data_IF_527095346396
#
_entry.id   IF_527095346396
#
_cell.length_a   1.000
_cell.length_b   1.000
_cell.length_c   1.000
_cell.angle_alpha   90.00
_cell.angle_beta   90.00
_cell.angle_gamma   90.00
#
_symmetry.space_group_name_H-M   'P 1'
#
loop_
_entity.id
_entity.type
_entity.pdbx_description
1 polymer ?
#
# COMPACT_ATOMS: atom_id res chain seq x y z
N UNK A 1 69.74 -56.24 -40.06
CA UNK A 1 68.46 -55.62 -39.16
C UNK A 1 67.40 -55.92 -39.70
N UNK A 2 66.82 -55.66 -38.50
CA UNK A 2 64.87 -55.28 -39.00
C UNK A 2 64.99 -53.40 -39.14
N UNK A 3 63.98 -53.17 -39.61
CA UNK A 3 63.74 -51.64 -39.73
C UNK A 3 62.75 -50.88 -38.92
N UNK A 4 63.31 -50.13 -38.66
CA UNK A 4 62.73 -49.09 -36.76
C UNK A 4 61.25 -48.73 -37.50
N UNK A 5 60.46 -48.92 -36.68
CA UNK A 5 59.27 -48.73 -36.73
C UNK A 5 59.13 -47.40 -36.33
N UNK A 6 58.79 -45.84 -36.39
CA UNK A 6 59.11 -44.64 -35.69
C UNK A 6 57.40 -44.13 -35.37
N UNK A 7 57.02 -43.91 -34.19
CA UNK A 7 55.87 -43.94 -33.65
C UNK A 7 55.30 -42.42 -34.06
N UNK A 8 53.91 -42.60 -34.80
CA UNK A 8 53.07 -41.59 -35.28
C UNK A 8 53.06 -40.13 -34.16
N UNK A 9 53.52 -38.96 -34.47
CA UNK A 9 53.50 -38.11 -33.15
C UNK A 9 51.77 -37.60 -33.27
N UNK A 10 50.92 -37.75 -32.31
CA UNK A 10 50.12 -37.33 -31.77
C UNK A 10 50.08 -35.99 -31.77
N UNK A 11 49.03 -35.43 -32.85
CA UNK A 11 48.87 -33.79 -32.99
C UNK A 11 48.32 -33.19 -31.27
N UNK A 12 48.84 -31.88 -30.93
CA UNK A 12 48.18 -31.66 -29.46
C UNK A 12 47.50 -30.81 -29.49
N UNK A 13 45.98 -31.80 -29.27
CA UNK A 13 44.86 -31.29 -29.30
C UNK A 13 44.67 -29.38 -28.34
N UNK A 14 44.70 -28.71 -29.39
CA UNK A 14 44.36 -27.19 -28.80
C UNK A 14 43.62 -27.15 -27.70
N UNK A 15 43.95 -27.14 -26.35
CA UNK A 15 42.78 -26.83 -25.36
C UNK A 15 42.29 -25.45 -25.12
N UNK A 16 40.97 -25.06 -25.85
CA UNK A 16 40.56 -23.78 -25.85
C UNK A 16 40.27 -23.58 -24.25
N UNK A 17 41.42 -22.44 -24.22
CA UNK A 17 40.33 -22.05 -22.82
C UNK A 17 39.42 -21.23 -22.74
N UNK A 18 38.39 -21.80 -21.79
CA UNK A 18 36.75 -21.29 -21.99
C UNK A 18 37.00 -20.52 -20.57
N UNK A 19 36.54 -19.06 -20.77
CA UNK A 19 36.27 -18.32 -19.44
C UNK A 19 35.61 -18.97 -18.67
N UNK A 20 35.21 -18.99 -17.01
CA UNK A 20 33.86 -19.77 -16.70
C UNK A 20 32.66 -18.10 -17.11
N UNK A 21 31.38 -18.60 -16.93
CA UNK A 21 30.50 -17.44 -17.28
C UNK A 21 30.60 -16.79 -15.82
N UNK A 22 30.35 -15.26 -16.03
CA UNK A 22 30.15 -14.12 -14.79
C UNK A 22 28.85 -14.19 -14.50
N UNK A 23 28.38 -13.25 -12.82
CA UNK A 23 27.45 -13.01 -12.97
C UNK A 23 27.68 -11.04 -13.35
N UNK A 24 26.53 -11.47 -14.45
CA UNK A 24 26.30 -10.03 -14.84
C UNK A 24 26.01 -8.62 -14.02
N UNK A 25 25.66 -7.22 -14.38
CA UNK A 25 25.43 -6.56 -13.97
C UNK A 25 24.19 -5.89 -14.38
N UNK A 26 23.54 -5.53 -13.32
CA UNK A 26 21.82 -4.56 -13.16
C UNK A 26 22.26 -3.26 -12.36
N UNK A 27 21.09 -2.43 -12.95
CA UNK A 27 20.77 -1.05 -12.22
C UNK A 27 19.93 -1.16 -11.66
N UNK A 28 20.35 -1.54 -9.92
CA UNK A 28 19.43 -1.86 -8.72
C UNK A 28 19.00 -0.11 -8.33
N UNK A 29 19.81 0.40 -8.67
CA UNK A 29 19.00 1.96 -8.58
C UNK A 29 17.75 2.65 -9.07
N UNK A 30 17.89 2.04 -10.25
CA UNK A 30 15.91 2.15 -10.90
C UNK A 30 15.15 1.56 -10.37
N UNK A 31 15.27 0.39 -9.08
CA UNK A 31 14.43 -0.52 -8.70
C UNK A 31 13.79 0.36 -7.81
N UNK A 32 12.31 0.75 -7.76
CA UNK A 32 11.91 1.22 -6.37
C UNK A 32 11.69 0.31 -5.29
N UNK A 33 11.63 0.86 -3.91
CA UNK A 33 12.24 0.60 -2.67
C UNK A 33 11.46 -0.79 -2.67
N UNK A 34 10.33 -1.19 -2.94
CA UNK A 34 9.64 -2.90 -3.13
C UNK A 34 10.41 -3.86 -4.21
N UNK A 35 10.35 -3.56 -5.38
CA UNK A 35 11.16 -4.29 -6.25
C UNK A 35 13.03 -4.34 -6.18
N UNK A 36 13.28 -3.37 -5.59
CA UNK A 36 15.13 -3.57 -4.58
C UNK A 36 14.62 -4.97 -3.89
N UNK A 37 14.16 -4.66 -2.80
CA UNK A 37 13.69 -5.68 -1.62
C UNK A 37 13.77 -6.83 -2.11
N UNK A 38 12.42 -7.44 -3.10
CA UNK A 38 11.97 -8.95 -3.42
C UNK A 38 13.55 -8.83 -4.58
N UNK A 39 14.42 -8.37 -5.49
CA UNK A 39 15.45 -8.75 -6.22
C UNK A 39 16.72 -9.22 -5.28
N UNK A 40 17.22 -8.32 -3.62
CA UNK A 40 18.17 -8.85 -2.52
C UNK A 40 16.85 -10.04 -2.09
N UNK A 41 16.09 -10.21 -1.75
CA UNK A 41 15.32 -11.39 -1.19
C UNK A 41 15.58 -12.22 -2.00
N UNK A 42 15.08 -11.94 -3.80
CA UNK A 42 15.41 -13.29 -5.13
C UNK A 42 16.27 -13.95 -4.70
N UNK A 43 17.64 -13.50 -4.75
CA UNK A 43 18.71 -13.92 -4.36
C UNK A 43 19.50 -14.23 -3.40
N UNK A 44 19.09 -13.56 -2.20
CA UNK A 44 19.43 -14.72 -0.61
C UNK A 44 18.61 -15.87 -0.63
N UNK A 45 17.26 -15.76 -1.32
CA UNK A 45 16.40 -17.51 -1.25
C UNK A 45 17.19 -18.25 -1.87
N UNK A 46 17.70 -18.05 -3.14
CA UNK A 46 18.72 -18.68 -3.92
C UNK A 46 19.82 -19.40 -3.26
N UNK A 47 20.76 -18.05 -2.56
CA UNK A 47 21.73 -18.44 -1.98
C UNK A 47 21.49 -19.66 -0.79
N UNK A 48 20.84 -19.56 -0.29
CA UNK A 48 20.04 -19.98 0.83
C UNK A 48 20.43 -21.95 0.06
N UNK A 49 20.11 -22.35 -1.09
CA UNK A 49 20.10 -23.54 -1.55
C UNK A 49 21.08 -24.13 -2.36
N UNK A 50 21.67 -23.24 -1.79
CA UNK A 50 23.51 -23.35 -2.52
C UNK A 50 24.05 -24.04 -1.78
N UNK A 51 23.82 -25.27 -0.94
CA UNK A 51 24.57 -25.64 0.47
C UNK A 51 26.20 -25.71 0.29
N UNK A 52 26.63 -26.58 -1.18
CA UNK A 52 27.95 -26.48 -1.40
C UNK A 52 28.47 -25.72 -1.61
N UNK A 53 28.32 -24.50 -1.91
CA UNK A 53 28.71 -23.24 -2.42
C UNK A 53 28.65 -22.13 -1.49
N UNK A 54 27.82 -22.20 -0.53
CA UNK A 54 27.83 -21.41 1.04
C UNK A 54 28.57 -22.21 1.73
N UNK A 55 29.35 -23.63 1.85
CA UNK A 55 30.17 -24.00 2.32
C UNK A 55 31.85 -23.29 2.56
N UNK A 56 32.03 -23.07 0.64
CA UNK A 56 33.48 -21.71 1.01
C UNK A 56 33.34 -20.86 2.25
N UNK A 57 34.33 -20.56 2.94
CA UNK A 57 34.44 -19.29 4.06
C UNK A 57 34.15 -17.60 3.18
N UNK A 58 34.86 -17.87 2.52
CA UNK A 58 34.65 -16.70 1.42
C UNK A 58 33.41 -16.14 1.56
N UNK A 59 32.30 -16.80 0.43
CA UNK A 59 31.33 -17.06 0.47
C UNK A 59 29.72 -16.67 1.82
N UNK A 60 30.51 -17.89 2.78
CA UNK A 60 30.16 -17.60 3.38
C UNK A 60 29.79 -16.30 4.25
N UNK A 61 31.00 -15.81 4.65
CA UNK A 61 31.11 -14.28 5.14
C UNK A 61 29.88 -13.39 4.05
N UNK A 62 30.48 -13.37 2.57
CA UNK A 62 29.91 -12.57 1.95
C UNK A 62 28.13 -12.46 2.10
N UNK A 63 27.73 -14.08 2.23
CA UNK A 63 26.20 -14.27 2.56
C UNK A 63 25.60 -13.73 3.69
N UNK A 64 26.72 -13.71 4.86
CA UNK A 64 26.27 -13.11 6.58
C UNK A 64 26.00 -11.58 6.13
N UNK A 65 27.30 -10.99 5.44
CA UNK A 65 27.50 -9.43 5.05
C UNK A 65 25.95 -8.92 4.64
N UNK A 66 25.29 -9.66 3.63
CA UNK A 66 24.52 -9.74 2.67
C UNK A 66 22.87 -10.29 3.33
N UNK A 67 22.71 -10.69 3.94
CA UNK A 67 20.94 -11.54 4.90
C UNK A 67 21.59 -9.88 5.85
N UNK A 68 22.90 -9.53 6.38
CA UNK A 68 22.40 -8.66 7.33
C UNK A 68 22.04 -6.98 6.89
N UNK A 69 22.71 -6.86 5.69
CA UNK A 69 22.25 -5.30 5.05
C UNK A 69 20.79 -5.37 4.42
N UNK A 70 19.86 -6.68 3.92
CA UNK A 70 18.76 -6.95 3.58
C UNK A 70 17.58 -7.10 4.66
N UNK A 71 18.29 -7.38 6.17
CA UNK A 71 17.27 -7.10 6.95
C UNK A 71 16.85 -5.27 7.64
N UNK A 72 18.62 -4.98 7.64
CA UNK A 72 18.36 -3.24 8.06
C UNK A 72 17.60 -2.50 6.79
N UNK A 73 17.86 -3.17 5.75
CA UNK A 73 16.66 -2.35 4.48
C UNK A 73 15.50 -3.05 4.94
N UNK A 74 14.96 -4.01 5.52
CA UNK A 74 13.33 -4.26 5.94
C UNK A 74 12.84 -3.52 6.70
N UNK A 75 13.59 -3.20 8.02
CA UNK A 75 13.93 -2.31 9.32
C UNK A 75 13.35 -1.18 8.46
N UNK A 76 14.05 -0.17 7.95
CA UNK A 76 14.57 1.20 7.49
C UNK A 76 13.10 0.93 6.32
N UNK A 77 12.42 -0.03 5.82
CA UNK A 77 11.32 -0.30 4.48
C UNK A 77 9.87 -0.34 5.42
N UNK A 78 9.97 -1.27 6.23
CA UNK A 78 8.68 -1.27 6.96
C UNK A 78 8.77 0.42 7.69
N UNK A 79 9.53 1.34 8.67
CA UNK A 79 9.54 2.32 9.29
C UNK A 79 9.11 3.38 7.83
N UNK A 80 9.32 4.07 6.83
CA UNK A 80 8.92 4.11 5.71
C UNK A 80 7.49 4.50 5.63
N UNK A 81 6.77 3.05 5.61
CA UNK A 81 5.61 2.63 5.08
C UNK A 81 4.65 3.08 6.53
N UNK A 82 5.02 2.83 7.32
CA UNK A 82 4.24 3.03 8.91
C UNK A 82 4.95 4.12 10.03
N UNK A 83 5.04 5.30 10.23
CA UNK A 83 5.64 6.24 11.10
C UNK A 83 4.12 5.62 11.94
N UNK A 84 5.03 5.43 13.32
CA UNK A 84 4.50 4.79 14.49
C UNK A 84 3.66 6.28 15.56
N UNK A 85 4.16 7.29 15.10
CA UNK A 85 3.25 8.97 15.63
C UNK A 85 2.02 8.63 14.88
N UNK A 86 1.60 8.06 13.54
CA UNK A 86 0.31 7.61 13.18
C UNK A 86 -0.74 7.32 13.95
N UNK A 87 -0.72 6.57 14.77
CA UNK A 87 -1.66 5.82 15.88
C UNK A 87 -1.46 6.67 17.16
N UNK A 88 -0.59 6.93 17.36
CA UNK A 88 -0.57 8.33 18.40
C UNK A 88 -0.77 9.34 18.59
N UNK A 89 -1.25 10.05 17.25
CA UNK A 89 -1.64 11.23 16.65
C UNK A 89 -3.13 11.23 16.56
N UNK A 90 -3.72 10.10 15.84
CA UNK A 90 -5.11 9.78 16.06
C UNK A 90 -5.92 9.48 17.48
N UNK A 91 -4.60 9.12 18.48
CA UNK A 91 -5.02 8.86 19.72
C UNK A 91 -5.52 10.13 20.25
N UNK A 92 -4.11 11.11 20.58
CA UNK A 92 -4.41 12.79 20.93
C UNK A 92 -5.11 13.20 20.57
N UNK A 93 -5.45 13.08 19.14
CA UNK A 93 -6.89 14.05 18.09
C UNK A 93 -8.10 13.77 18.88
N UNK A 94 -8.62 12.31 19.42
CA UNK A 94 -9.75 12.34 19.80
C UNK A 94 -9.80 12.36 21.30
N UNK A 95 -8.28 12.62 22.06
CA UNK A 95 -8.58 12.93 23.40
C UNK A 95 -8.54 14.86 23.27
N UNK A 96 -8.47 15.10 22.54
CA UNK A 96 -8.74 16.66 22.14
C UNK A 96 -10.01 16.91 22.04
N UNK A 97 -10.47 15.87 20.70
CA UNK A 97 -11.85 16.19 20.37
C UNK A 97 -13.01 16.49 21.65
N UNK A 98 -12.63 14.97 22.51
CA UNK A 98 -13.33 15.17 23.44
C UNK A 98 -13.06 16.33 24.45
N UNK A 99 -12.16 16.59 24.84
CA UNK A 99 -12.25 17.77 25.51
C UNK A 99 -12.45 19.19 25.22
N UNK A 100 -12.36 19.25 23.71
CA UNK A 100 -13.14 20.41 22.73
C UNK A 100 -15.19 20.25 23.16
N UNK A 101 -15.02 18.95 22.62
CA UNK A 101 -17.11 18.71 22.69
C UNK A 101 -17.37 18.58 24.34
N UNK A 102 -16.62 18.64 25.31
CA UNK A 102 -16.94 18.55 26.71
C UNK A 102 -17.25 20.09 26.93
N UNK A 103 -16.47 20.59 26.64
CA UNK A 103 -16.35 21.97 27.07
C UNK A 103 -17.39 22.76 26.52
N UNK A 104 -17.92 22.54 24.95
CA UNK A 104 -18.91 23.23 24.37
C UNK A 104 -20.65 22.68 25.07
N UNK A 105 -20.73 21.33 25.48
CA UNK A 105 -21.33 21.06 26.22
C UNK A 105 -21.60 21.50 27.56
N UNK A 106 -20.66 21.55 28.72
CA UNK A 106 -20.90 22.33 29.53
C UNK A 106 -21.27 24.00 29.44
N UNK A 107 -20.54 24.52 28.39
CA UNK A 107 -20.79 25.81 28.08
C UNK A 107 -22.68 26.27 27.96
N UNK A 108 -22.86 24.98 27.33
CA UNK A 108 -24.54 24.68 26.54
C UNK A 108 -25.21 24.40 27.51
N UNK A 109 -25.21 23.83 28.83
CA UNK A 109 -25.33 23.43 30.28
C UNK A 109 -25.26 24.69 30.88
N UNK A 110 -24.35 25.47 31.12
CA UNK A 110 -24.53 26.59 32.02
C UNK A 110 -25.16 27.22 31.36
N UNK A 111 -25.79 27.62 29.96
CA UNK A 111 -26.97 28.71 29.71
C UNK A 111 -27.85 28.91 30.55
N UNK A 112 -27.93 28.11 31.05
CA UNK A 112 -29.54 27.10 31.65
C UNK A 112 -28.99 27.37 33.65
N UNK A 113 -28.24 27.77 33.51
CA UNK A 113 -27.53 27.14 35.21
C UNK A 113 -28.55 28.68 36.25
N UNK A 114 -29.19 28.24 37.55
CA UNK A 114 -29.81 28.81 38.59
C UNK A 114 -28.77 30.24 39.01
N UNK A 115 -27.31 29.95 39.26
CA UNK A 115 -26.91 31.36 39.50
C UNK A 115 -26.83 32.16 38.51
N UNK A 116 -27.41 33.78 38.02
CA UNK A 116 -27.64 34.48 37.11
C UNK A 116 -26.25 34.66 36.65
N UNK A 117 -25.22 35.25 37.74
CA UNK A 117 -23.55 35.05 37.03
C UNK A 117 -23.15 33.71 35.89
N UNK A 118 -23.63 32.82 36.55
CA UNK A 118 -22.90 31.58 35.79
C UNK A 118 -23.71 31.73 34.39
N UNK A 119 -24.88 31.99 34.44
CA UNK A 119 -25.43 32.12 33.68
C UNK A 119 -25.45 32.99 32.28
N UNK A 120 -24.65 34.19 32.48
CA UNK A 120 -24.33 35.55 32.04
C UNK A 120 -22.82 34.85 31.43
N UNK A 121 -21.91 34.51 32.56
CA UNK A 121 -20.64 34.25 31.40
C UNK A 121 -21.37 32.98 30.57
N UNK A 122 -21.53 32.06 30.76
CA UNK A 122 -21.75 31.04 30.00
C UNK A 122 -22.44 31.76 28.61
N UNK A 123 -23.58 32.86 28.94
CA UNK A 123 -24.51 33.32 27.64
C UNK A 123 -22.92 34.15 26.68
N UNK A 124 -22.00 34.69 27.50
CA UNK A 124 -20.76 35.43 26.62
C UNK A 124 -19.62 34.04 25.91
N UNK A 125 -19.49 33.11 26.58
CA UNK A 125 -18.85 32.03 25.88
C UNK A 125 -19.49 31.56 24.79
N UNK A 126 -20.47 31.39 24.83
CA UNK A 126 -21.77 30.86 23.87
C UNK A 126 -22.07 32.05 22.78
N UNK A 127 -21.43 33.52 22.81
CA UNK A 127 -21.21 33.81 21.66
C UNK A 127 -19.97 34.04 20.97
N UNK A 128 -18.18 33.52 22.06
CA UNK A 128 -17.58 33.48 21.60
C UNK A 128 -17.32 31.50 20.46
N UNK A 129 -18.26 30.59 21.14
CA UNK A 129 -18.41 28.92 20.58
C UNK A 129 -19.21 29.87 19.17
N UNK A 130 -19.69 30.46 18.97
CA UNK A 130 -19.91 31.14 17.29
C UNK A 130 -19.20 31.73 16.93
N UNK A 131 -18.24 32.63 17.28
CA UNK A 131 -17.11 33.27 16.69
C UNK A 131 -16.40 31.91 15.94
N UNK A 132 -16.19 31.11 16.20
CA UNK A 132 -15.11 29.56 16.21
C UNK A 132 -16.16 28.50 15.86
N UNK A 133 -17.53 29.09 14.66
CA UNK A 133 -18.28 27.87 14.39
C UNK A 133 -17.87 27.43 12.74
N UNK A 134 -16.42 27.39 12.64
CA UNK A 134 -15.65 27.02 11.80
C UNK A 134 -15.13 25.52 12.06
N UNK A 135 -14.70 25.56 13.67
CA UNK A 135 -14.07 25.07 14.25
C UNK A 135 -14.56 23.75 14.59
N UNK A 136 -14.37 22.19 14.04
CA UNK A 136 -15.42 21.45 13.65
C UNK A 136 -14.23 19.92 14.13
N UNK A 137 -14.24 18.93 14.95
CA UNK A 137 -13.79 17.70 14.81
C UNK A 137 -13.36 16.58 13.85
N UNK A 138 -13.94 16.89 12.76
CA UNK A 138 -13.66 16.25 11.55
C UNK A 138 -13.21 17.27 10.41
N UNK A 139 -12.42 18.31 11.07
CA UNK A 139 -11.79 19.04 9.76
C UNK A 139 -10.16 18.93 9.61
N UNK A 140 -9.45 18.85 8.68
CA UNK A 140 -7.76 18.68 8.68
C UNK A 140 -7.16 19.12 9.63
N UNK A 141 -6.48 18.23 10.68
CA UNK A 141 -5.69 18.01 11.61
C UNK A 141 -5.02 19.56 11.69
N UNK A 142 -3.84 20.01 11.08
CA UNK A 142 -3.27 21.13 11.15
C UNK A 142 -3.98 22.48 11.21
N UNK A 143 -5.29 22.40 10.73
CA UNK A 143 -6.23 23.88 11.07
C UNK A 143 -6.96 23.74 12.12
N UNK A 144 -7.45 22.62 12.21
CA UNK A 144 -8.26 22.52 13.78
C UNK A 144 -7.01 22.75 14.76
N UNK A 145 -6.04 22.20 14.86
CA UNK A 145 -4.74 22.45 15.41
C UNK A 145 -4.28 24.23 15.69
N UNK A 146 -4.54 24.69 15.22
CA UNK A 146 -4.18 26.23 14.70
C UNK A 146 -5.35 26.91 14.96
N UNK A 147 -6.64 26.80 15.38
CA UNK A 147 -8.11 27.35 15.25
C UNK A 147 -8.25 26.90 16.89
N UNK A 148 -7.92 25.98 17.84
CA UNK A 148 -7.57 25.67 19.23
C UNK A 148 -6.65 26.46 19.54
N UNK A 149 -5.76 26.51 19.31
CA UNK A 149 -5.00 27.54 20.05
C UNK A 149 -5.13 28.53 20.15
N UNK A 150 -5.84 29.66 18.95
CA UNK A 150 -6.22 30.99 18.97
C UNK A 150 -7.64 31.35 20.29
N UNK A 151 -8.28 29.95 19.82
CA UNK A 151 -9.85 29.81 20.54
C UNK A 151 -8.87 29.40 22.29
N UNK A 152 -7.89 28.86 22.58
CA UNK A 152 -7.56 28.55 24.12
C UNK A 152 -6.66 29.83 24.37
N UNK A 153 -6.38 31.05 23.60
CA UNK A 153 -5.67 31.90 23.95
C UNK A 153 -6.51 33.25 24.55
N UNK A 154 -7.52 33.07 23.54
CA UNK A 154 -8.66 33.87 23.71
C UNK A 154 -9.73 33.33 25.45
N UNK A 155 -9.57 32.08 25.65
CA UNK A 155 -10.16 31.39 26.55
C UNK A 155 -9.25 31.76 27.99
N UNK A 156 -8.16 31.89 28.29
CA UNK A 156 -7.05 32.25 28.74
C UNK A 156 -6.41 33.90 28.97
N UNK A 157 -7.07 34.47 28.03
CA UNK A 157 -6.76 36.30 28.35
C UNK A 157 -8.13 36.72 28.32
N UNK A 158 -9.23 37.15 27.03
CA UNK A 158 -10.25 37.91 26.77
C UNK A 158 -11.75 37.33 27.64
N UNK A 159 -11.44 36.05 27.84
CA UNK A 159 -12.70 35.19 28.55
C UNK A 159 -12.37 34.61 29.72
N UNK A 160 -11.04 35.03 30.53
CA UNK A 160 -10.46 34.18 31.56
C UNK A 160 -11.54 34.13 32.55
N UNK A 161 -11.72 35.41 32.96
CA UNK A 161 -12.72 35.46 34.00
C UNK A 161 -14.49 34.67 34.35
N UNK A 162 -15.01 34.73 32.89
CA UNK A 162 -16.32 33.58 32.73
C UNK A 162 -15.27 32.24 32.62
N UNK A 163 -14.39 31.24 31.85
CA UNK A 163 -13.77 30.45 32.44
C UNK A 163 -14.04 30.04 33.62
N UNK A 164 -13.37 30.97 34.59
CA UNK A 164 -13.16 30.77 36.16
C UNK A 164 -14.48 30.56 36.57
N UNK A 165 -15.53 31.63 36.23
CA UNK A 165 -17.14 31.71 36.86
C UNK A 165 -17.89 30.15 36.63
N UNK A 166 -17.61 29.42 35.17
CA UNK A 166 -17.77 28.24 35.13
C UNK A 166 -16.99 26.90 35.52
N UNK A 167 -15.79 27.41 36.40
CA UNK A 167 -15.02 26.33 36.88
C UNK A 167 -14.14 25.52 35.64
N UNK A 168 -13.65 26.12 34.27
CA UNK A 168 -13.62 25.69 33.38
C UNK A 168 -12.08 25.77 33.23
N UNK A 169 -11.25 26.44 33.93
CA UNK A 169 -9.65 26.73 33.84
C UNK A 169 -9.18 25.09 33.44
N UNK A 170 -9.31 24.17 34.64
CA UNK A 170 -8.81 23.40 34.38
C UNK A 170 -8.95 22.57 32.97
N UNK A 171 -9.88 22.42 32.47
CA UNK A 171 -9.95 21.98 31.08
C UNK A 171 -10.09 22.87 30.09
N UNK A 172 -9.69 24.17 30.13
CA UNK A 172 -8.53 24.71 29.16
C UNK A 172 -7.09 24.14 28.75
N UNK A 173 -6.97 24.20 30.39
CA UNK A 173 -5.25 23.53 30.62
C UNK A 173 -5.40 22.04 30.06
N UNK A 174 -6.17 21.16 30.19
CA UNK A 174 -6.52 19.66 29.27
C UNK A 174 -6.29 19.75 28.07
N UNK A 175 -7.28 20.75 27.30
CA UNK A 175 -7.27 20.90 26.04
C UNK A 175 -6.15 21.28 25.30
N UNK A 176 -5.20 22.74 25.72
CA UNK A 176 -3.88 23.47 25.52
C UNK A 176 -3.29 21.95 25.61
N UNK A 177 -2.74 21.19 26.26
CA UNK A 177 -1.85 20.05 26.10
C UNK A 177 -2.19 18.61 25.61
N UNK A 178 -3.82 18.26 25.19
CA UNK A 178 -4.04 17.71 24.16
C UNK A 178 -3.31 18.21 22.94
N UNK A 179 -3.38 20.04 22.64
CA UNK A 179 -3.24 20.59 21.51
C UNK A 179 -1.92 20.60 21.04
N UNK A 180 -1.54 21.14 22.28
CA UNK A 180 0.54 20.92 21.80
C UNK A 180 0.79 19.73 21.43
N UNK A 181 -0.25 18.95 22.27
CA UNK A 181 0.87 17.27 22.00
C UNK A 181 0.69 16.73 20.42
N UNK A 182 -0.85 17.38 19.67
CA UNK A 182 -1.10 17.09 18.24
C UNK A 182 -0.08 17.74 17.54
N UNK A 183 0.21 19.34 17.85
CA UNK A 183 1.24 20.04 16.92
C UNK A 183 2.38 19.67 17.27
N UNK A 184 2.89 18.99 18.66
CA UNK A 184 3.99 18.48 18.22
C UNK A 184 4.40 17.52 17.64
N UNK A 185 3.65 16.11 17.99
CA UNK A 185 3.83 14.81 17.12
C UNK A 185 3.70 15.13 15.56
N UNK A 186 2.99 16.52 15.04
CA UNK A 186 2.82 16.62 13.21
C UNK A 186 4.18 16.69 12.81
N UNK A 187 4.64 18.24 14.07
CA UNK A 187 6.07 18.49 13.78
C UNK A 187 7.18 16.94 13.46
N UNK A 188 6.97 16.50 14.79
CA UNK A 188 8.07 15.04 14.92
C UNK A 188 7.82 14.07 14.25
N UNK A 189 6.64 13.76 13.21
CA UNK A 189 6.61 13.02 12.19
C UNK A 189 6.55 13.72 10.73
N UNK A 190 6.75 15.03 10.87
CA UNK A 190 7.44 15.58 9.40
C UNK A 190 8.51 15.64 9.48
N UNK A 191 9.41 15.67 10.59
CA UNK A 191 10.84 15.61 10.42
C UNK A 191 11.64 14.19 10.46
N UNK A 192 10.98 13.76 11.31
CA UNK A 192 11.68 12.06 11.03
C UNK A 192 10.94 11.51 9.90
N UNK A 193 10.18 12.04 9.16
CA UNK A 193 9.67 11.36 7.62
C UNK A 193 10.98 11.30 6.78
N UNK A 194 11.47 12.48 7.16
CA UNK A 194 12.84 12.77 5.88
C UNK A 194 14.00 12.36 6.88
N UNK A 195 14.49 11.93 7.89
CA UNK A 195 15.57 11.06 8.65
C UNK A 195 14.98 9.67 8.43
N UNK A 196 13.79 8.87 8.16
CA UNK A 196 13.69 7.94 7.82
C UNK A 196 13.81 7.05 6.52
N UNK A 197 13.67 8.27 5.71
CA UNK A 197 13.76 7.92 3.92
C UNK A 197 15.58 8.23 3.81
N UNK A 198 16.15 9.00 4.48
CA UNK A 198 17.53 8.91 4.26
C UNK A 198 18.25 7.50 4.70
N UNK A 199 17.79 7.01 6.51
CA UNK A 199 18.42 6.26 6.22
C UNK A 199 17.54 4.91 5.38
N UNK A 200 16.63 4.77 4.87
CA UNK A 200 16.79 3.58 3.93
C UNK A 200 17.62 4.07 2.79
N UNK A 201 17.67 5.33 2.20
CA UNK A 201 18.49 5.57 0.64
C UNK A 201 20.29 4.92 1.21
N UNK A 202 20.30 5.25 2.45
CA UNK A 202 21.68 4.06 3.12
C UNK A 202 21.66 3.02 3.54
N UNK A 203 20.52 2.30 3.84
CA UNK A 203 20.25 0.75 3.77
C UNK A 203 20.33 -0.02 2.27
N UNK A 204 19.57 0.87 1.83
CA UNK A 204 19.56 -0.01 0.49
C UNK A 204 21.04 0.41 -0.61
N UNK A 205 21.69 1.58 -0.52
CA UNK A 205 23.40 1.39 -0.75
C UNK A 205 23.92 0.18 -0.34
N UNK A 206 23.82 0.29 1.19
CA UNK A 206 24.66 -1.39 2.01
C UNK A 206 24.11 -2.76 1.46
N UNK A 207 22.82 -2.80 0.91
CA UNK A 207 22.47 -4.04 0.16
C UNK A 207 23.21 -3.98 -0.89
N UNK A 208 23.41 -3.43 -1.72
CA UNK A 208 24.00 -2.46 -3.04
C UNK A 208 25.22 -3.01 -3.03
N UNK A 209 25.79 -2.56 -2.17
CA UNK A 209 27.54 -2.66 -1.82
C UNK A 209 27.70 -4.28 -1.69
N UNK A 210 26.84 -4.78 -0.68
CA UNK A 210 27.05 -6.05 -0.24
C UNK A 210 26.14 -7.05 -1.75
N UNK A 211 25.64 -7.04 -2.39
CA UNK A 211 25.40 -7.80 -3.44
C UNK A 211 26.94 -7.66 -4.10
N UNK A 212 27.14 -6.39 -4.38
CA UNK A 212 28.48 -6.57 -5.42
C UNK A 212 29.37 -7.03 -5.12
N UNK A 213 29.90 -7.03 -3.69
CA UNK A 213 30.34 -7.87 -3.36
C UNK A 213 30.38 -9.55 -3.15
N UNK A 214 29.32 -10.15 -3.12
CA UNK A 214 28.64 -10.98 -3.15
C UNK A 214 29.15 -11.89 -4.40
N UNK A 215 28.84 -10.85 -5.44
CA UNK A 215 28.68 -11.14 -6.94
C UNK A 215 30.40 -11.34 -8.01
N UNK A 216 30.83 -10.21 -6.94
CA UNK A 216 32.71 -10.24 -6.87
C UNK A 216 32.98 -11.36 -6.48
N UNK A 217 32.94 -11.75 -5.30
CA UNK A 217 33.36 -13.00 -4.36
C UNK A 217 32.87 -14.65 -5.22
N UNK A 218 31.36 -14.74 -5.39
CA UNK A 218 31.27 -15.52 -6.52
C UNK A 218 31.57 -16.05 -8.00
N UNK A 219 32.05 -14.40 -8.34
CA UNK A 219 32.68 -14.37 -9.92
C UNK A 219 34.25 -15.29 -9.59
N UNK A 220 34.90 -14.71 -8.72
CA UNK A 220 36.24 -15.13 -7.97
C UNK A 220 36.57 -16.39 -7.51
N UNK A 221 35.45 -16.94 -6.89
CA UNK A 221 35.46 -18.32 -6.47
C UNK A 221 35.05 -19.29 -8.05
N UNK A 222 34.67 -19.12 -9.03
CA UNK A 222 34.23 -19.53 -10.56
C UNK A 222 35.71 -19.35 -10.74
N UNK A 223 37.01 -18.38 -11.01
CA UNK A 223 38.23 -18.13 -11.50
C UNK A 223 39.27 -19.14 -10.92
N UNK A 224 39.11 -19.26 -9.57
CA UNK A 224 40.18 -19.75 -8.59
C UNK A 224 40.45 -21.30 -8.54
N UNK A 225 38.93 -21.78 -9.01
CA UNK A 225 38.83 -22.90 -9.41
C UNK A 225 38.87 -23.93 -7.95
N UNK A 226 38.23 -24.20 -7.16
CA UNK A 226 37.16 -24.68 -6.08
C UNK A 226 36.96 -26.50 -6.00
N UNK A 227 37.68 -27.04 -5.23
CA UNK A 227 37.16 -28.71 -5.29
C UNK A 227 36.23 -29.26 -6.33
N UNK A 228 35.69 -29.97 -7.07
CA UNK A 228 34.83 -30.11 -8.06
C UNK A 228 33.60 -29.93 -7.01
N UNK A 229 33.40 -30.37 -5.99
CA UNK A 229 32.21 -29.97 -5.25
C UNK A 229 31.48 -28.83 -5.17
N UNK A 230 32.36 -28.04 -5.93
CA UNK A 230 31.60 -26.44 -5.12
C UNK A 230 32.01 -25.92 -6.43
N UNK A 231 30.97 -25.96 -7.26
CA UNK A 231 30.42 -25.52 -8.35
C UNK A 231 29.57 -23.97 -8.85
N UNK A 232 30.40 -23.08 -8.98
CA UNK A 232 29.18 -21.60 -8.71
C UNK A 232 28.35 -21.66 -10.29
N UNK A 233 28.72 -22.41 -11.02
CA UNK A 233 27.94 -22.64 -12.64
C UNK A 233 26.27 -22.18 -12.34
N UNK A 234 25.99 -23.25 -11.45
CA UNK A 234 24.38 -23.51 -11.08
C UNK A 234 23.77 -22.04 -10.64
N UNK A 235 24.53 -21.64 -9.83
CA UNK A 235 24.47 -20.16 -8.88
C UNK A 235 23.94 -19.12 -10.19
N UNK A 236 25.24 -18.98 -10.33
CA UNK A 236 25.71 -18.16 -11.65
C UNK A 236 24.54 -17.77 -13.05
N UNK A 237 24.14 -19.08 -13.55
CA UNK A 237 23.48 -19.14 -14.33
C UNK A 237 22.32 -18.76 -13.93
N UNK A 238 21.50 -18.88 -12.56
CA UNK A 238 20.41 -18.43 -11.97
C UNK A 238 19.96 -16.84 -12.21
N UNK A 239 21.15 -16.50 -11.49
CA UNK A 239 21.15 -14.78 -11.08
C UNK A 239 21.04 -14.28 -12.23
N UNK A 240 21.80 -14.63 -13.20
CA UNK A 240 21.47 -14.15 -14.82
C UNK A 240 20.33 -14.04 -15.42
N UNK A 241 19.38 -14.94 -15.06
CA UNK A 241 18.31 -15.60 -15.70
C UNK A 241 17.26 -14.66 -14.85
N UNK A 242 17.92 -14.00 -13.44
CA UNK A 242 17.41 -13.51 -12.58
C UNK A 242 16.98 -11.85 -12.96
N UNK A 243 17.91 -11.17 -13.38
CA UNK A 243 18.77 -10.20 -13.78
C UNK A 243 18.14 -9.82 -15.38
N UNK A 244 18.03 -10.74 -15.97
CA UNK A 244 17.11 -11.00 -17.30
C UNK A 244 16.15 -10.31 -16.87
N UNK A 245 15.53 -11.10 -16.14
CA UNK A 245 13.64 -11.03 -15.78
C UNK A 245 13.41 -9.65 -15.05
N UNK A 246 14.05 -9.21 -14.61
CA UNK A 246 14.35 -8.04 -13.56
C UNK A 246 14.20 -6.31 -15.15
N UNK A 247 15.35 -6.84 -15.83
CA UNK A 247 16.01 -6.17 -16.68
C UNK A 247 14.55 -6.24 -18.01
N UNK A 248 13.91 -7.37 -18.19
CA UNK A 248 12.63 -7.26 -18.85
C UNK A 248 11.13 -6.88 -18.72
N UNK A 249 11.24 -7.08 -17.15
CA UNK A 249 9.72 -6.44 -16.62
C UNK A 249 9.95 -5.63 -15.85
N UNK A 250 10.71 -5.07 -15.16
CA UNK A 250 11.17 -3.86 -14.11
C UNK A 250 11.51 -2.68 -14.87
N UNK A 251 12.50 -2.74 -15.47
CA UNK A 251 14.05 -1.54 -15.93
C UNK A 251 13.56 -1.71 -17.56
N UNK A 252 13.26 -2.39 -18.25
CA UNK A 252 12.47 -2.37 -19.22
C UNK A 252 11.83 -1.02 -19.59
N UNK A 253 12.14 -0.11 -20.72
CA UNK A 253 11.36 1.55 -21.00
C UNK A 253 10.10 1.61 -21.38
N UNK A 254 9.17 1.81 -20.19
CA UNK A 254 7.79 2.08 -20.57
C UNK A 254 7.66 2.50 -22.17
N UNK A 255 7.37 1.68 -23.09
CA UNK A 255 6.96 2.75 -24.56
C UNK A 255 6.11 3.52 -23.84
N UNK A 256 6.27 5.08 -24.17
CA UNK A 256 5.47 5.98 -24.49
C UNK A 256 4.30 5.49 -25.16
N UNK A 257 3.10 5.88 -24.48
CA UNK A 257 1.53 5.84 -25.07
C UNK A 257 1.62 6.84 -26.22
N UNK A 258 2.52 6.39 -27.62
CA UNK A 258 2.07 7.12 -28.87
C UNK A 258 0.83 6.80 -29.42
N UNK A 259 0.06 7.67 -28.97
CA UNK A 259 -1.44 7.59 -30.34
C UNK A 259 -2.19 6.77 -30.55
N UNK A 260 -2.32 5.28 -30.12
CA UNK A 260 -3.23 4.49 -30.40
C UNK A 260 -4.42 5.08 -29.44
N UNK A 261 -5.14 5.99 -30.04
CA UNK A 261 -6.69 6.27 -30.13
C UNK A 261 -6.93 5.09 -29.21
N UNK A 262 -7.81 5.09 -28.16
CA UNK A 262 -8.72 3.80 -27.62
C UNK A 262 -9.59 3.53 -29.17
N UNK A 263 -9.22 1.93 -29.33
CA UNK A 263 -9.91 1.50 -30.37
C UNK A 263 -11.35 0.86 -29.55
N UNK A 264 -12.12 1.95 -29.99
CA UNK A 264 -13.19 1.77 -29.23
C UNK A 264 -14.00 0.08 -28.47
N UNK A 265 -14.72 -0.58 -27.49
CA UNK A 265 -14.76 -1.90 -27.81
C UNK A 265 -16.02 -2.62 -28.18
N UNK A 266 -15.42 -3.03 -29.40
CA UNK A 266 -16.00 -3.70 -30.44
C UNK A 266 -17.29 -4.61 -29.63
N UNK A 267 -18.24 -3.61 -29.50
CA UNK A 267 -19.75 -4.74 -29.32
C UNK A 267 -19.77 -6.30 -29.25
N UNK A 268 -19.63 -7.02 -28.63
CA UNK A 268 -20.02 -8.64 -28.54
C UNK A 268 -20.86 -8.13 -30.04
N UNK A 269 -21.00 -9.34 -31.18
CA UNK A 269 -21.36 -9.06 -32.33
C UNK A 269 -22.64 -10.67 -31.56
N UNK A 270 -24.33 -9.74 -31.94
CA UNK A 270 -25.55 -10.57 -31.58
C UNK A 270 -25.01 -12.13 -32.64
N UNK A 271 -25.07 -12.65 -32.13
CA UNK A 271 -25.54 -13.99 -32.01
C UNK A 271 -25.97 -13.76 -33.64
N UNK A 272 -25.61 -14.16 -35.19
CA UNK A 272 -26.31 -14.85 -36.42
C UNK A 272 -27.85 -15.29 -36.04
N UNK A 273 -28.78 -15.09 -36.31
CA UNK A 273 -30.11 -15.96 -36.39
C UNK A 273 -29.40 -16.77 -37.76
N UNK A 274 -30.23 -18.18 -37.26
CA UNK A 274 -29.75 -19.11 -38.51
C UNK A 274 -30.67 -18.79 -39.81
N UNK A 275 -29.92 -18.35 -41.15
CA UNK A 275 -30.65 -18.37 -42.19
C UNK A 275 -31.82 -19.78 -42.81
N UNK A 276 -32.60 -19.23 -42.77
CA UNK A 276 -33.79 -20.96 -43.14
C UNK A 276 -33.34 -21.29 -44.39
N UNK A 277 -32.70 -22.63 -44.74
CA UNK A 277 -32.68 -23.15 -45.89
C UNK A 277 -33.87 -22.90 -46.58
N UNK A 278 -33.69 -22.90 -48.28
CA UNK A 278 -34.48 -22.83 -49.25
C UNK A 278 -35.09 -23.93 -49.89
N UNK A 279 -36.28 -24.72 -49.92
CA UNK A 279 -36.82 -26.26 -50.34
C UNK A 279 -36.95 -25.67 -51.24
N UNK A 280 -36.48 -26.52 -52.65
CA UNK A 280 -37.64 -26.71 -53.61
C UNK A 280 -38.35 -27.43 -53.90
N UNK A 281 -39.62 -27.11 -54.87
CA UNK A 281 -40.88 -28.19 -55.17
C UNK A 281 -42.15 -28.47 -54.37
N UNK A 282 -42.88 -27.59 -54.59
CA UNK A 282 -44.34 -28.33 -54.89
C UNK A 282 -44.81 -29.69 -55.80
N UNK A 283 -45.70 -30.65 -55.67
CA UNK A 283 -47.05 -29.80 -55.17
C UNK A 283 -47.45 -30.53 -53.68
N UNK A 284 -48.74 -30.50 -53.16
CA UNK A 284 -50.06 -29.87 -53.77
C UNK A 284 -51.14 -29.62 -52.86
N UNK A 285 -52.56 -29.43 -53.14
CA UNK A 285 -53.94 -29.07 -52.86
C UNK A 285 -54.96 -30.37 -52.76
N UNK A 286 -55.49 -30.08 -51.80
CA UNK A 286 -56.64 -29.28 -51.11
C UNK A 286 -56.97 -29.52 -49.82
N UNK A 287 -57.23 -28.66 -48.89
CA UNK A 287 -59.04 -28.40 -49.13
C UNK A 287 -59.27 -27.39 -47.33
N UNK A 288 -59.74 -26.34 -47.40
CA UNK A 288 -60.52 -25.32 -46.82
C UNK A 288 -61.64 -26.14 -45.87
N UNK A 289 -62.28 -25.87 -44.97
CA UNK A 289 -62.36 -24.25 -43.97
C UNK A 289 -62.61 -24.88 -42.77
N UNK A 290 -62.41 -23.73 -41.64
CA UNK A 290 -63.23 -23.22 -40.72
C UNK A 290 -62.79 -21.69 -39.71
N UNK A 291 -63.19 -20.71 -39.36
CA UNK A 291 -63.81 -19.92 -38.59
C UNK A 291 -64.99 -20.20 -37.38
N UNK A 292 -65.33 -19.43 -37.00
CA UNK A 292 -65.01 -18.00 -36.13
C UNK A 292 -64.93 -18.07 -35.13
N UNK A 293 -64.54 -16.78 -33.86
CA UNK A 293 -63.79 -15.43 -34.42
C UNK A 293 -63.30 -14.98 -33.11
N UNK A 294 -63.68 -14.18 -32.38
CA UNK A 294 -63.27 -13.48 -31.05
C UNK A 294 -64.71 -12.41 -30.39
N UNK A 295 -64.42 -11.48 -29.61
CA UNK A 295 -63.55 -11.11 -28.66
C UNK A 295 -64.21 -11.02 -27.23
N UNK A 296 -63.55 -10.66 -25.90
CA UNK A 296 -63.88 -9.80 -24.81
C UNK A 296 -62.46 -9.00 -24.29
N UNK A 297 -62.92 -8.15 -23.40
CA UNK A 297 -61.85 -6.91 -22.38
C UNK A 297 -62.96 -5.82 -22.64
N UNK A 298 -62.60 -5.15 -21.05
CA UNK A 298 -61.34 -5.46 -20.04
C UNK A 298 -62.31 -5.51 -18.61
N UNK A 299 -61.69 -4.80 -17.58
CA UNK A 299 -61.38 -3.72 -16.89
C UNK A 299 -60.98 -4.07 -15.57
N UNK A 300 -59.65 -3.06 -14.82
CA UNK A 300 -59.88 -3.21 -13.73
C UNK A 300 -60.23 -2.05 -12.84
N UNK A 301 -59.42 -1.69 -11.46
CA UNK A 301 -58.96 -2.31 -10.23
C UNK A 301 -59.48 -1.71 -8.88
N UNK A 302 -59.53 -1.99 -7.88
CA UNK A 302 -59.01 -1.06 -6.23
C UNK A 302 -58.18 -1.78 -5.30
N UNK A 303 -57.64 -0.72 -4.43
CA UNK A 303 -56.83 -0.87 -2.92
C UNK A 303 -57.64 -0.84 -2.24
N UNK A 304 -57.68 -0.68 -0.96
CA UNK A 304 -57.58 -0.75 0.28
C UNK A 304 -58.86 -0.29 1.37
N UNK A 305 -58.40 -0.75 2.84
CA UNK A 305 -59.74 -0.30 4.07
C UNK A 305 -59.45 -1.20 4.83
N UNK A 306 -59.21 -0.36 6.09
CA UNK A 306 -58.32 -0.65 7.84
C UNK A 306 -60.18 -1.27 7.83
N UNK A 307 -59.69 -2.32 9.08
CA UNK A 307 -60.70 -3.24 10.08
C UNK A 307 -60.06 -4.27 11.08
N UNK A 308 -59.18 -3.15 12.34
CA UNK A 308 -58.83 -3.87 13.78
C UNK A 308 -60.15 -3.65 14.19
N UNK A 309 -60.87 -4.86 14.99
CA UNK A 309 -60.37 -5.29 16.23
C UNK A 309 -60.42 -6.98 16.53
N UNK A 310 -59.80 -7.24 17.16
CA UNK A 310 -59.79 -7.13 19.10
C UNK A 310 -58.64 -8.44 19.75
N UNK A 311 -58.84 -7.64 20.96
CA UNK A 311 -58.32 -7.86 21.69
C UNK A 311 -58.23 -9.52 22.65
N UNK A 312 -57.80 -9.95 23.23
CA UNK A 312 -56.99 -10.78 24.27
C UNK A 312 -55.62 -11.40 24.13
N UNK A 313 -55.47 -11.42 25.59
CA UNK A 313 -54.45 -12.26 25.82
C UNK A 313 -55.11 -13.38 26.95
N UNK A 314 -54.37 -14.34 27.00
CA UNK A 314 -53.86 -15.28 28.20
C UNK A 314 -52.42 -14.81 28.82
N UNK A 315 -52.25 -15.08 29.91
CA UNK A 315 -51.04 -15.49 30.78
C UNK A 315 -50.56 -17.03 30.06
N UNK A 316 -49.40 -16.83 30.36
CA UNK A 316 -47.89 -18.26 30.85
C UNK A 316 -46.78 -17.12 30.37
#
# INVERSE_FOLDING_TARGET
>A
MPEGSTPSATIPTKQVFVTPDEIGSINTVLLTNAEHYEFINDVLMRLETETALIANPAVKAAKERFANAHKEENRCLILSKRSELTEDIKTADAERDKLYVSYRLAVRSALSHPEADKAKAAKRLAGHLKDFSSLKPAMQLEGETGLLLNFIEDCEGKYATEVEALGLKKHIAALKVANNKVLNWTHERTDSSAKVLGELRTARRESDAAYIWLVKVVNAVSYIGTTPAVNPVPFIDYINKLIRRYKDRVLAPKKPAGDEKPKEPKQPKDPKDPKTPKDPKTPDQPKDPKKPDKPEQPQPPKEGGDGNPDIHLPEE
#
